data_IF_796359000291
#
_entry.id   IF_796359000291
#
_cell.length_a   1.000
_cell.length_b   1.000
_cell.length_c   1.000
_cell.angle_alpha   90.00
_cell.angle_beta   90.00
_cell.angle_gamma   90.00
#
_symmetry.space_group_name_H-M   'P 1'
#
loop_
_entity.id
_entity.type
_entity.pdbx_description
1 polymer ?
#
# COMPACT_ATOMS: atom_id res chain seq x y z
N UNK A 1 11.48 34.94 11.30
CA UNK A 1 10.82 34.03 10.80
C UNK A 1 11.36 32.90 9.97
N UNK A 2 12.23 32.39 9.97
CA UNK A 2 12.26 30.67 8.82
C UNK A 2 12.28 29.98 10.01
N UNK A 3 12.16 30.02 11.71
CA UNK A 3 12.42 28.64 12.42
C UNK A 3 10.80 28.00 13.16
N UNK A 4 9.41 29.03 12.75
CA UNK A 4 7.87 28.68 12.76
C UNK A 4 8.34 27.76 11.84
N UNK A 5 8.00 27.77 10.38
CA UNK A 5 7.78 27.56 9.03
C UNK A 5 8.40 26.00 8.93
N UNK A 6 9.53 25.57 9.42
CA UNK A 6 10.14 24.26 9.94
C UNK A 6 9.90 23.22 11.03
N UNK A 7 8.98 23.80 12.25
CA UNK A 7 7.86 23.48 13.31
C UNK A 7 6.66 22.76 13.02
N UNK A 8 6.12 24.01 12.18
CA UNK A 8 4.51 23.39 11.28
C UNK A 8 4.70 22.24 10.11
N UNK A 9 6.06 22.26 9.10
CA UNK A 9 5.99 21.35 8.84
C UNK A 9 6.47 19.69 9.09
N UNK A 10 7.16 19.71 10.51
CA UNK A 10 7.22 18.50 10.94
C UNK A 10 5.59 17.94 11.87
N UNK A 11 5.00 19.01 12.13
CA UNK A 11 3.90 18.73 12.83
C UNK A 11 2.52 17.90 11.44
N UNK A 12 3.14 18.71 10.54
CA UNK A 12 2.10 18.04 9.37
C UNK A 12 2.69 16.72 9.06
N UNK A 13 3.81 16.36 8.91
CA UNK A 13 4.39 15.20 8.83
C UNK A 13 3.98 13.70 9.68
N UNK A 14 3.73 14.01 10.93
CA UNK A 14 3.25 12.92 11.81
C UNK A 14 1.93 13.03 11.75
N UNK A 15 1.23 13.96 11.54
CA UNK A 15 -0.21 14.05 11.12
C UNK A 15 -0.56 13.03 9.82
N UNK A 16 -0.12 12.91 8.93
CA UNK A 16 -0.95 11.88 7.52
C UNK A 16 -0.78 10.55 8.09
N UNK A 17 0.38 10.28 9.00
CA UNK A 17 0.69 8.81 9.07
C UNK A 17 0.21 7.99 10.09
N UNK A 18 0.00 9.53 11.77
CA UNK A 18 -1.14 8.97 12.77
C UNK A 18 -2.55 8.70 12.60
N UNK A 19 -2.91 9.88 11.26
CA UNK A 19 -4.73 9.90 10.75
C UNK A 19 -4.48 8.49 10.05
N UNK A 20 -3.49 8.10 8.96
CA UNK A 20 -3.85 6.72 8.51
C UNK A 20 -3.89 5.53 9.19
N UNK A 21 -3.17 5.69 10.38
CA UNK A 21 -3.18 4.95 11.51
C UNK A 21 -4.46 4.64 12.38
N UNK A 22 -4.88 5.66 12.75
CA UNK A 22 -6.30 5.65 13.48
C UNK A 22 -7.31 4.84 12.76
N UNK A 23 -7.33 5.26 11.13
CA UNK A 23 -8.21 5.32 10.25
C UNK A 23 -8.23 3.52 10.33
N UNK A 24 -6.99 2.71 10.09
CA UNK A 24 -7.01 1.56 9.97
C UNK A 24 -7.14 1.02 11.91
N UNK A 25 -6.84 1.01 12.41
CA UNK A 25 -7.24 0.96 14.32
C UNK A 25 -8.76 0.93 14.12
N UNK A 26 -9.39 1.71 13.74
CA UNK A 26 -10.74 2.17 13.71
C UNK A 26 -11.36 1.28 12.69
N UNK A 27 -11.22 0.94 11.25
CA UNK A 27 -11.86 -0.48 10.77
C UNK A 27 -11.34 -1.42 11.47
N UNK A 28 -10.46 -2.17 11.74
CA UNK A 28 -9.76 -3.05 12.45
C UNK A 28 -10.82 -3.55 13.68
N UNK A 29 -10.86 -2.53 14.54
CA UNK A 29 -11.82 -2.84 15.92
C UNK A 29 -12.89 -2.74 15.74
N UNK A 30 -13.53 -2.09 14.47
CA UNK A 30 -14.91 -2.03 13.84
C UNK A 30 -15.38 -3.59 13.22
N UNK A 31 -14.44 -4.25 12.85
CA UNK A 31 -14.39 -5.80 12.03
C UNK A 31 -14.43 -6.56 13.39
N UNK A 32 -15.61 -7.09 13.69
CA UNK A 32 -15.71 -8.26 14.32
C UNK A 32 -14.50 -8.96 13.91
N UNK A 33 -13.56 -10.01 14.92
CA UNK A 33 -12.19 -10.87 14.78
C UNK A 33 -12.68 -11.22 13.23
N UNK A 34 -11.54 -10.84 12.33
CA UNK A 34 -11.75 -11.38 10.79
C UNK A 34 -10.67 -12.41 11.26
N UNK A 35 -10.94 -13.79 10.29
CA UNK A 35 -10.15 -14.87 10.62
C UNK A 35 -8.84 -14.51 10.00
N UNK A 36 -8.15 -13.57 9.31
CA UNK A 36 -7.10 -13.06 9.51
C UNK A 36 -6.18 -13.03 10.48
N UNK A 37 -5.62 -14.42 10.68
CA UNK A 37 -4.31 -14.43 11.78
C UNK A 37 -3.04 -14.04 11.12
N UNK A 38 -2.46 -13.85 11.28
CA UNK A 38 -1.05 -12.73 11.03
C UNK A 38 -0.66 -13.70 10.56
N UNK A 39 -0.06 -13.96 8.87
CA UNK A 39 0.91 -14.64 8.43
C UNK A 39 2.12 -14.76 8.68
N UNK A 40 2.87 -15.49 9.48
CA UNK A 40 4.04 -16.36 9.51
C UNK A 40 3.47 -17.22 8.86
N UNK A 41 4.13 -18.25 7.92
CA UNK A 41 4.16 -19.50 7.40
C UNK A 41 3.90 -20.46 8.01
N UNK A 42 2.62 -20.37 8.58
CA UNK A 42 1.56 -20.98 9.59
C UNK A 42 1.40 -22.59 8.81
N UNK A 43 1.56 -23.59 9.13
CA UNK A 43 1.20 -24.49 9.45
C UNK A 43 0.18 -24.52 8.60
N UNK A 44 -0.50 -24.87 7.32
CA UNK A 44 -2.20 -25.07 6.84
C UNK A 44 -2.77 -26.10 7.41
N UNK A 45 -2.01 -27.15 6.88
CA UNK A 45 -2.93 -28.66 7.41
C UNK A 45 -1.49 -29.71 7.17
N UNK A 46 -2.31 -30.94 7.68
CA UNK A 46 -1.65 -32.33 7.50
C UNK A 46 -2.16 -33.01 6.55
N UNK A 47 -1.68 -33.12 5.03
CA UNK A 47 -2.19 -33.58 4.09
C UNK A 47 -1.86 -35.47 4.46
N UNK A 48 -2.71 -36.36 3.98
CA UNK A 48 -1.90 -37.74 3.35
C UNK A 48 -0.96 -37.77 2.46
N UNK A 49 0.15 -38.28 2.82
CA UNK A 49 1.33 -38.60 1.76
C UNK A 49 0.69 -39.85 0.57
N UNK A 50 0.61 -39.73 -0.31
CA UNK A 50 0.27 -40.42 -1.55
C UNK A 50 1.80 -40.47 -2.42
N UNK A 51 1.90 -42.25 -2.70
CA UNK A 51 3.18 -42.32 -2.98
C UNK A 51 3.15 -41.56 -4.27
N UNK A 52 4.48 -41.01 -4.64
CA UNK A 52 4.90 -40.17 -5.50
C UNK A 52 5.14 -38.58 -5.15
N UNK A 53 4.99 -38.49 -4.31
CA UNK A 53 4.89 -36.95 -3.82
C UNK A 53 6.28 -36.77 -3.24
N UNK A 54 6.79 -35.55 -2.78
CA UNK A 54 7.98 -34.89 -2.36
C UNK A 54 8.07 -35.47 -0.93
N UNK A 55 9.21 -36.34 -0.37
CA UNK A 55 9.46 -36.67 0.95
C UNK A 55 10.02 -35.76 1.71
N UNK A 56 10.65 -34.38 1.48
CA UNK A 56 10.70 -33.19 2.32
C UNK A 56 10.36 -32.69 3.17
N UNK A 57 8.95 -33.29 3.22
CA UNK A 57 7.92 -32.15 3.64
C UNK A 57 6.70 -33.20 4.99
N UNK A 58 7.69 -34.74 5.07
CA UNK A 58 6.80 -35.12 5.69
C UNK A 58 6.72 -35.38 7.29
N UNK A 59 6.13 -35.31 7.68
CA UNK A 59 6.09 -34.64 9.83
C UNK A 59 6.34 -36.15 10.26
N UNK A 60 7.89 -36.39 10.54
CA UNK A 60 8.13 -37.35 11.27
C UNK A 60 7.55 -37.49 12.34
N UNK A 61 7.00 -36.63 13.41
CA UNK A 61 6.83 -36.47 14.43
C UNK A 61 5.44 -37.19 14.49
N UNK A 62 4.73 -36.90 13.47
CA UNK A 62 3.25 -37.28 13.44
C UNK A 62 3.09 -38.93 12.91
N UNK A 63 3.70 -38.99 12.44
CA UNK A 63 3.97 -40.63 11.88
C UNK A 63 4.49 -41.45 12.78
N UNK A 64 5.39 -40.79 13.75
CA UNK A 64 5.96 -41.53 15.17
C UNK A 64 5.03 -41.64 16.06
N UNK A 65 3.61 -40.35 16.01
CA UNK A 65 2.41 -41.13 17.03
C UNK A 65 1.40 -41.77 16.50
N UNK A 66 1.28 -41.91 15.03
CA UNK A 66 -0.22 -42.15 14.14
C UNK A 66 0.29 -43.37 13.44
N UNK A 67 1.57 -42.93 12.80
CA UNK A 67 2.07 -44.59 12.12
C UNK A 67 1.80 -44.02 10.86
N UNK A 68 0.78 -43.12 10.13
CA UNK A 68 0.77 -42.90 9.21
C UNK A 68 1.35 -41.73 9.05
N UNK A 69 2.05 -41.56 7.32
CA UNK A 69 2.58 -41.04 6.49
C UNK A 69 1.57 -39.50 6.04
N UNK A 70 1.76 -38.17 7.05
CA UNK A 70 1.29 -37.14 6.80
C UNK A 70 2.52 -36.40 6.23
N UNK A 71 2.20 -35.44 4.79
CA UNK A 71 3.05 -34.04 4.52
C UNK A 71 2.39 -32.81 5.38
N UNK A 72 3.57 -32.22 5.48
CA UNK A 72 3.08 -30.41 6.14
C UNK A 72 2.60 -29.73 4.64
N UNK A 73 1.67 -28.98 4.30
CA UNK A 73 1.37 -28.45 3.90
C UNK A 73 1.71 -26.36 4.58
N UNK A 74 2.23 -25.97 3.73
CA UNK A 74 2.45 -24.42 3.99
C UNK A 74 1.92 -23.73 2.71
N UNK A 75 1.19 -22.95 3.75
CA UNK A 75 0.56 -21.66 2.75
C UNK A 75 1.74 -20.93 1.95
N UNK A 76 2.36 -21.05 0.56
CA UNK A 76 2.62 -19.61 0.43
C UNK A 76 3.04 -18.51 1.09
N UNK A 77 3.74 -17.52 1.56
CA UNK A 77 3.46 -15.84 1.92
C UNK A 77 3.40 -15.66 0.41
N UNK A 78 2.48 -15.05 0.06
CA UNK A 78 2.36 -14.29 -1.37
C UNK A 78 2.54 -12.95 -0.95
N UNK A 79 3.74 -12.74 -0.66
CA UNK A 79 3.71 -11.38 -0.50
C UNK A 79 3.30 -10.67 -1.89
N UNK A 80 2.30 -10.00 -1.40
CA UNK A 80 1.47 -9.25 -2.54
C UNK A 80 1.84 -7.86 -2.57
N UNK A 81 2.01 -7.38 -3.91
CA UNK A 81 2.70 -6.20 -4.28
C UNK A 81 1.71 -4.93 -5.01
N UNK A 82 1.89 -4.02 -4.50
CA UNK A 82 0.69 -3.01 -4.60
C UNK A 82 1.23 -1.88 -5.14
N UNK A 83 0.83 -1.41 -6.25
CA UNK A 83 1.17 -0.38 -6.91
C UNK A 83 0.23 0.84 -6.88
N UNK A 84 0.32 2.11 -6.16
CA UNK A 84 -0.63 2.86 -6.21
C UNK A 84 -0.30 4.01 -6.98
N UNK A 85 -1.20 4.53 -8.01
CA UNK A 85 -1.17 5.48 -9.05
C UNK A 85 -1.89 6.41 -8.44
N UNK A 86 -1.22 7.79 -8.66
CA UNK A 86 -1.96 9.14 -8.32
C UNK A 86 -1.79 10.24 -9.77
N UNK A 87 -3.53 10.43 -9.73
CA UNK A 87 -3.36 11.36 -11.22
C UNK A 87 -3.21 12.79 -10.18
N UNK A 88 -1.93 13.60 -10.47
CA UNK A 88 -2.01 15.28 -9.56
C UNK A 88 -2.26 15.95 -10.95
N UNK A 89 -3.39 15.67 -11.97
CA UNK A 89 -3.58 17.12 -12.44
C UNK A 89 -4.74 17.98 -11.83
N UNK A 90 -4.71 19.25 -12.65
CA UNK A 90 -5.41 20.57 -11.87
C UNK A 90 -7.04 19.93 -11.39
N UNK A 91 -7.45 19.38 -11.62
CA UNK A 91 -8.83 18.70 -12.07
C UNK A 91 -9.15 17.92 -10.26
N UNK A 92 -7.94 17.17 -9.95
CA UNK A 92 -8.17 16.21 -8.89
C UNK A 92 -7.89 17.49 -7.86
N UNK A 93 -7.41 18.81 -7.63
CA UNK A 93 -7.00 19.70 -6.45
C UNK A 93 -8.76 20.18 -6.31
N UNK A 94 -9.63 19.38 -6.83
CA UNK A 94 -10.90 20.58 -6.37
C UNK A 94 -11.69 19.50 -5.66
N UNK A 95 -12.64 20.24 -4.94
CA UNK A 95 -12.58 21.84 -4.59
C UNK A 95 -11.59 22.64 -3.69
N UNK A 96 -11.14 23.39 -4.23
CA UNK A 96 -9.83 24.21 -3.63
C UNK A 96 -10.70 24.64 -1.76
N UNK A 97 -9.87 24.14 -1.00
CA UNK A 97 -10.20 24.17 0.28
C UNK A 97 -9.23 25.47 1.08
N UNK A 98 -10.57 25.95 1.58
CA UNK A 98 -9.66 27.43 2.65
C UNK A 98 -8.94 26.87 3.84
N UNK A 99 -9.75 25.68 4.46
CA UNK A 99 -9.16 25.02 5.84
C UNK A 99 -7.99 23.88 5.43
N UNK A 100 -6.47 23.86 5.39
CA UNK A 100 -5.79 23.06 5.35
C UNK A 100 -6.21 21.72 6.18
N UNK A 101 -7.13 21.58 7.51
CA UNK A 101 -7.19 20.54 8.22
C UNK A 101 -8.65 20.12 7.61
N UNK A 102 -8.91 20.29 6.39
CA UNK A 102 -10.00 19.51 5.58
C UNK A 102 -9.83 18.98 4.43
N UNK A 103 -8.02 18.76 4.39
CA UNK A 103 -7.70 18.68 3.46
C UNK A 103 -8.29 17.24 2.22
N UNK A 104 -8.58 16.81 2.89
CA UNK A 104 -9.49 15.46 2.85
C UNK A 104 -10.35 14.76 1.66
N UNK A 105 -11.10 16.70 2.48
CA UNK A 105 -12.21 16.83 1.11
C UNK A 105 -12.03 16.95 -0.43
N UNK A 106 -10.66 17.29 -0.54
CA UNK A 106 -10.64 17.66 -2.15
C UNK A 106 -9.78 16.54 -2.93
N UNK A 107 -10.35 15.61 -3.93
CA UNK A 107 -10.02 14.40 -4.74
C UNK A 107 -8.54 14.38 -4.08
N UNK A 108 -7.35 15.31 -4.32
CA UNK A 108 -5.92 14.61 -4.28
C UNK A 108 -6.05 14.17 -2.83
N UNK A 109 -6.69 15.09 -1.77
CA UNK A 109 -6.51 14.74 -0.70
C UNK A 109 -7.13 13.42 0.04
N UNK A 110 -8.15 13.16 -0.96
CA UNK A 110 -8.80 11.82 -0.42
C UNK A 110 -7.90 10.84 -0.80
N UNK A 111 -7.51 10.55 -2.23
CA UNK A 111 -6.22 9.76 -2.60
C UNK A 111 -5.27 9.96 -1.82
N UNK A 112 -4.75 11.26 -1.64
CA UNK A 112 -3.31 11.36 -0.73
C UNK A 112 -3.96 10.14 1.06
N UNK A 113 -4.88 10.51 1.66
CA UNK A 113 -5.36 9.63 2.39
C UNK A 113 -5.62 8.53 2.41
N UNK A 114 -6.33 8.03 1.12
CA UNK A 114 -6.90 6.92 0.99
C UNK A 114 -5.47 6.13 1.29
N UNK A 115 -4.47 6.55 0.27
CA UNK A 115 -3.00 6.00 -0.28
C UNK A 115 -2.15 5.52 1.03
N UNK A 116 -2.42 6.92 2.04
CA UNK A 116 -1.85 6.30 3.31
C UNK A 116 -2.04 5.23 4.49
N UNK A 117 -3.78 4.78 4.52
CA UNK A 117 -4.29 4.16 4.61
C UNK A 117 -4.15 2.70 4.29
N UNK A 118 -4.00 2.70 3.13
CA UNK A 118 -3.78 0.95 2.28
C UNK A 118 -1.96 0.91 2.29
N UNK A 119 -1.48 1.77 2.20
CA UNK A 119 0.22 1.16 2.96
C UNK A 119 0.09 1.06 4.64
N UNK A 120 -0.16 1.30 5.39
CA UNK A 120 -0.54 1.12 6.86
C UNK A 120 -1.34 -0.18 6.99
N UNK A 121 -2.00 -0.61 6.00
CA UNK A 121 -2.94 -1.62 6.35
C UNK A 121 -1.54 -3.17 5.50
N UNK A 122 -1.26 -2.38 4.17
CA UNK A 122 -0.56 -3.83 3.67
C UNK A 122 0.93 -3.84 4.31
N UNK A 123 1.66 -2.66 4.98
CA UNK A 123 2.71 -2.45 5.87
C UNK A 123 2.37 -3.68 6.82
N UNK A 124 1.38 -3.98 7.61
CA UNK A 124 0.86 -5.25 8.43
C UNK A 124 0.54 -6.40 8.05
N UNK A 125 0.62 -6.16 6.53
CA UNK A 125 0.55 -7.49 6.00
C UNK A 125 1.87 -8.15 5.52
N UNK A 126 2.71 -7.46 5.54
CA UNK A 126 4.50 -7.30 4.90
C UNK A 126 4.16 -7.44 3.76
N UNK A 127 3.53 -6.29 3.24
CA UNK A 127 3.42 -6.85 1.56
C UNK A 127 4.43 -5.54 1.20
N UNK A 128 4.45 -5.49 -0.23
CA UNK A 128 5.19 -4.43 -0.79
C UNK A 128 4.79 -3.27 -1.39
N UNK A 129 4.90 -2.16 -1.09
CA UNK A 129 4.29 -0.80 -2.17
C UNK A 129 4.89 -0.16 -2.96
N UNK A 130 4.37 -0.03 -3.98
CA UNK A 130 5.03 1.23 -4.97
C UNK A 130 3.87 2.35 -4.93
N UNK A 131 4.28 3.84 -5.25
CA UNK A 131 3.75 4.82 -6.07
C UNK A 131 4.22 5.23 -7.05
N UNK A 132 3.71 5.92 -7.73
CA UNK A 132 3.34 6.75 -9.19
C UNK A 132 2.90 7.66 -9.07
N UNK A 133 2.96 9.23 -9.41
CA UNK A 133 2.29 9.95 -9.43
C UNK A 133 2.66 10.74 -10.73
N UNK A 134 2.09 10.87 -11.44
CA UNK A 134 1.68 11.79 -12.96
C UNK A 134 0.54 12.82 -13.14
N UNK A 135 0.67 14.14 -14.31
CA UNK A 135 -0.52 14.76 -14.38
C UNK A 135 0.49 15.16 -15.88
N UNK A 136 0.84 16.19 -16.74
CA UNK A 136 1.10 16.51 -17.23
C UNK A 136 2.54 15.90 -17.76
N UNK A 137 3.23 15.26 -16.57
CA UNK A 137 4.74 14.62 -16.61
C UNK A 137 4.64 13.56 -16.10
N UNK A 138 5.69 12.92 -15.80
CA UNK A 138 6.08 12.16 -14.93
C UNK A 138 6.98 12.39 -13.64
N UNK A 139 5.76 12.80 -12.36
CA UNK A 139 6.43 13.55 -11.48
C UNK A 139 6.84 12.56 -10.83
N UNK A 140 6.63 11.09 -10.30
CA UNK A 140 7.56 10.48 -9.08
C UNK A 140 7.03 9.43 -9.37
N UNK A 141 8.17 8.46 -8.81
CA UNK A 141 8.31 6.84 -9.13
C UNK A 141 8.78 6.49 -8.03
N UNK A 142 8.05 5.11 -7.06
CA UNK A 142 8.79 4.49 -6.21
C UNK A 142 8.15 2.98 -6.35
N UNK A 143 9.37 2.19 -6.47
CA UNK A 143 8.96 0.65 -6.75
C UNK A 143 8.67 -0.12 -5.87
N UNK A 144 7.55 -0.88 -5.74
CA UNK A 144 7.31 -2.20 -4.73
C UNK A 144 8.03 -1.87 -3.49
N UNK A 145 8.03 -1.92 -2.98
CA UNK A 145 9.16 -2.71 -1.24
C UNK A 145 8.56 -2.64 0.00
N UNK A 146 8.86 -3.16 0.72
CA UNK A 146 8.45 -3.57 1.72
C UNK A 146 9.47 -2.81 3.47
N UNK A 147 10.09 -2.10 2.59
CA UNK A 147 10.77 -1.70 4.21
C UNK A 147 10.48 -0.08 5.01
N UNK A 148 10.70 0.11 5.99
CA UNK A 148 10.12 1.32 6.79
C UNK A 148 10.86 2.02 6.23
N UNK A 149 11.91 2.25 5.75
CA UNK A 149 12.62 3.35 5.33
C UNK A 149 11.47 4.05 3.70
N UNK A 150 11.43 2.84 3.04
CA UNK A 150 10.96 2.86 1.57
C UNK A 150 9.31 3.86 2.34
N UNK A 151 8.54 3.42 2.89
CA UNK A 151 7.36 3.82 3.44
C UNK A 151 7.41 4.95 3.71
N UNK A 152 8.59 5.95 4.61
CA UNK A 152 8.45 7.22 5.15
C UNK A 152 9.09 7.46 3.60
N UNK A 153 9.73 7.32 2.72
CA UNK A 153 9.53 8.12 1.43
C UNK A 153 8.79 8.75 0.93
N UNK A 154 7.79 7.66 0.76
CA UNK A 154 6.56 7.79 -0.11
C UNK A 154 5.47 8.25 0.73
N UNK A 155 5.39 8.29 2.12
CA UNK A 155 4.65 8.86 2.80
C UNK A 155 4.85 10.83 2.53
N UNK A 156 6.49 11.03 2.31
CA UNK A 156 6.49 12.33 2.30
C UNK A 156 6.53 12.99 0.59
N UNK A 157 6.16 12.16 0.21
CA UNK A 157 5.98 12.05 -1.06
C UNK A 157 4.47 12.34 -1.54
N UNK A 158 3.48 11.87 -0.80
CA UNK A 158 2.25 11.73 -0.48
C UNK A 158 2.19 13.13 0.05
N UNK A 159 2.71 13.12 1.16
CA UNK A 159 2.34 14.74 1.70
C UNK A 159 2.78 15.61 0.93
N UNK A 160 3.81 15.88 0.17
CA UNK A 160 4.22 16.61 -0.78
C UNK A 160 3.34 17.51 -1.94
N UNK A 161 2.20 16.57 -2.65
CA UNK A 161 1.09 16.84 -3.08
C UNK A 161 0.25 18.06 -2.80
N UNK A 162 0.01 17.44 -1.56
CA UNK A 162 -1.21 18.56 -0.64
C UNK A 162 -0.64 19.99 -0.34
N UNK A 163 0.84 20.25 -0.66
CA UNK A 163 1.65 21.55 -0.62
C UNK A 163 1.59 22.92 -1.69
N UNK A 164 0.76 21.94 -2.53
CA UNK A 164 1.01 23.05 -4.06
C UNK A 164 -0.18 22.75 -5.06
N UNK A 165 -1.19 23.28 -5.31
CA UNK A 165 -2.18 22.97 -6.49
C UNK A 165 -0.99 23.32 -7.66
N UNK A 166 -1.10 22.30 -8.27
CA UNK A 166 -0.15 22.50 -9.52
C UNK A 166 -1.54 22.98 -10.70
N UNK A 167 -1.63 23.83 -12.24
CA UNK A 167 -2.35 24.18 -12.68
C UNK A 167 -1.68 23.50 -14.34
N UNK A 168 -2.11 21.70 -14.37
CA UNK A 168 -1.81 21.60 -15.44
C UNK A 168 -2.48 21.88 -16.75
N UNK A 169 -2.65 21.93 -17.92
CA UNK A 169 -2.55 22.80 -19.17
C UNK A 169 -3.42 21.15 -19.42
N UNK A 170 -2.67 20.06 -19.25
CA UNK A 170 -3.48 19.37 -20.57
C UNK A 170 -2.52 17.81 -19.82
N UNK A 171 -3.50 16.41 -19.57
CA UNK A 171 -2.86 14.97 -18.97
C UNK A 171 -3.21 14.24 -19.95
N UNK A 172 -1.54 13.70 -20.81
CA UNK A 172 -2.04 12.50 -21.30
C UNK A 172 -1.66 11.43 -21.08
N UNK A 173 -3.05 10.93 -20.35
CA UNK A 173 -2.81 9.72 -19.29
C UNK A 173 -2.09 8.55 -20.03
N UNK A 174 -2.87 8.22 -21.13
CA UNK A 174 -2.88 7.01 -21.81
C UNK A 174 -0.90 6.75 -21.87
N UNK A 175 -0.60 7.63 -22.31
CA UNK A 175 0.95 7.44 -22.46
C UNK A 175 1.57 6.87 -21.58
N UNK A 176 1.38 7.71 -19.94
CA UNK A 176 1.53 7.37 -18.98
C UNK A 176 1.18 5.99 -18.10
N UNK A 177 -0.05 6.17 -18.38
CA UNK A 177 -0.18 4.39 -17.95
C UNK A 177 0.38 3.67 -18.47
N UNK A 178 0.75 3.60 -20.26
CA UNK A 178 1.51 2.92 -20.63
C UNK A 178 3.02 2.43 -20.06
N UNK A 179 3.62 3.60 -19.84
CA UNK A 179 5.21 3.81 -19.34
C UNK A 179 4.98 3.54 -17.61
N UNK A 180 3.81 3.10 -16.75
CA UNK A 180 3.49 2.79 -15.44
C UNK A 180 3.50 1.49 -15.89
N UNK A 181 2.81 0.76 -16.46
CA UNK A 181 2.40 -0.27 -17.10
C UNK A 181 3.69 -1.38 -17.79
N UNK A 182 4.93 -0.81 -18.01
CA UNK A 182 6.10 -1.30 -18.58
C UNK A 182 7.16 -1.48 -17.02
N UNK A 183 7.08 -0.91 -16.51
CA UNK A 183 8.06 -0.81 -15.12
C UNK A 183 7.28 -1.52 -13.93
N UNK A 184 5.68 -1.65 -13.94
CA UNK A 184 5.40 -2.68 -12.61
C UNK A 184 5.63 -4.07 -12.94
N UNK A 185 5.70 -4.40 -11.76
CA UNK A 185 5.70 -6.37 -12.18
C UNK A 185 4.76 -7.11 -12.26
N UNK A 186 4.67 -7.96 -13.11
CA UNK A 186 3.57 -8.86 -13.56
C UNK A 186 2.49 -9.14 -12.75
N UNK A 187 3.07 -9.69 -11.87
CA UNK A 187 2.20 -9.95 -10.58
C UNK A 187 1.75 -8.88 -9.19
N UNK A 188 1.56 -7.88 -9.80
CA UNK A 188 1.37 -6.71 -9.39
C UNK A 188 -0.19 -6.60 -8.84
N UNK A 189 -1.09 -5.78 -7.45
CA UNK A 189 -2.37 -5.18 -7.61
C UNK A 189 -2.08 -3.60 -8.05
N UNK A 190 -2.97 -3.43 -8.67
CA UNK A 190 -2.90 -1.25 -9.08
C UNK A 190 -3.99 -1.13 -8.91
N UNK A 191 -3.81 0.20 -7.80
CA UNK A 191 -4.66 1.26 -7.14
C UNK A 191 -4.48 2.52 -8.20
N UNK A 192 -5.64 2.71 -8.85
CA UNK A 192 -5.57 4.22 -9.79
C UNK A 192 -6.49 5.21 -9.13
N UNK A 193 -6.23 6.29 -8.52
CA UNK A 193 -6.70 7.75 -8.42
C UNK A 193 -6.99 8.65 -9.37
N UNK A 194 -7.87 8.80 -9.97
CA UNK A 194 -7.92 10.01 -10.80
C UNK A 194 -9.53 10.11 -10.88
N UNK A 195 -9.95 11.43 -11.70
CA UNK A 195 -11.12 11.57 -11.72
C UNK A 195 -11.23 11.34 -13.68
N UNK A 196 -10.20 11.11 -14.15
CA UNK A 196 -10.72 10.75 -15.73
C UNK A 196 -10.99 11.98 -16.48
N UNK A 197 -10.71 13.09 -16.27
CA UNK A 197 -11.49 13.81 -16.72
C UNK A 197 -10.27 14.90 -17.84
#
# INVERSE_FOLDING_TARGET
>A
MKIETQRDKISSFQHLELLAYQVVEGFISGMHKSPFHGFSAEFAEHKVYNSGESTKHIDWKLFAKTDRLYTKQYEEETNLRCHIIIDNSSSMHYPILKEPQHFYESKIGFSVLASAVLMNLLKKQRDAVGLSVFSDTYEYYAPEKGSDRHHRMILNALEGLLEQPKVSKSTDTITFLHQIAEKIHRRSMIILFTDMF
#
